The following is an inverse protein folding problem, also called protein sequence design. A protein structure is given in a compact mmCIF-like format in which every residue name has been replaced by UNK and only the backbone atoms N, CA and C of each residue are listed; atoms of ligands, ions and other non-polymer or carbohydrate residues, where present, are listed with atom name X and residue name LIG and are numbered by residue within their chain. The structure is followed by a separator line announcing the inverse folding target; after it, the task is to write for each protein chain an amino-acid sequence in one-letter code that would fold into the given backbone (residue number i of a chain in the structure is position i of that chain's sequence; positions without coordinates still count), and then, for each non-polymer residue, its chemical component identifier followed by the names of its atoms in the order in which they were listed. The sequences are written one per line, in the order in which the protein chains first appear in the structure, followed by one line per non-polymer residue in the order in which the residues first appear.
data_IF_854091944209
#
_entry.id   IF_854091944209
#
_cell.length_a   1.000
_cell.length_b   1.000
_cell.length_c   1.000
_cell.angle_alpha   90.00
_cell.angle_beta   90.00
_cell.angle_gamma   90.00
#
_symmetry.space_group_name_H-M   'P 1'
#
loop_
_entity.id
_entity.type
_entity.pdbx_description
1 polymer ?
#
# COMPACT_ATOMS: atom_id res chain seq x y z
N UNK A 1 -23.89 14.52 15.14
CA UNK A 1 -22.92 15.22 15.01
C UNK A 1 -21.62 14.15 14.95
N UNK A 2 -21.33 12.97 13.83
CA UNK A 2 -20.22 12.09 14.27
C UNK A 2 -19.22 12.48 14.36
N UNK A 3 -18.14 12.54 14.93
CA UNK A 3 -16.81 13.11 14.47
C UNK A 3 -16.24 11.90 13.63
N UNK A 4 -15.78 12.36 12.41
CA UNK A 4 -15.50 11.19 11.66
C UNK A 4 -14.15 10.30 12.58
N UNK A 5 -14.53 9.16 12.21
CA UNK A 5 -13.46 8.27 12.87
C UNK A 5 -12.31 8.62 12.25
N UNK A 6 -11.04 8.43 13.07
CA UNK A 6 -9.55 8.50 12.42
C UNK A 6 -9.33 7.31 11.57
N UNK A 7 -8.61 7.71 10.62
CA UNK A 7 -8.54 6.80 9.71
C UNK A 7 -6.85 6.64 9.33
N UNK A 8 -6.13 5.29 8.89
CA UNK A 8 -4.88 4.93 8.20
C UNK A 8 -4.16 5.83 8.05
N UNK A 9 -4.77 6.95 6.83
CA UNK A 9 -4.25 7.87 6.14
C UNK A 9 -4.67 8.62 7.04
N UNK A 10 -4.77 9.16 7.89
CA UNK A 10 -4.47 10.51 9.20
C UNK A 10 -3.39 9.83 9.91
N UNK A 11 -3.42 8.46 10.13
CA UNK A 11 -2.27 8.37 10.73
C UNK A 11 -0.88 8.29 10.10
N UNK A 12 -0.88 8.00 8.72
CA UNK A 12 0.52 8.02 7.78
C UNK A 12 0.47 9.83 7.23
N UNK A 13 -0.68 10.70 7.29
CA UNK A 13 -0.11 11.98 7.59
C UNK A 13 0.50 12.61 8.42
N UNK A 14 -0.44 12.21 9.87
CA UNK A 14 0.81 12.13 11.25
C UNK A 14 1.92 12.19 10.58
N UNK A 15 2.57 10.65 10.74
CA UNK A 15 3.75 11.00 10.61
C UNK A 15 4.70 11.46 9.04
N UNK A 16 3.68 11.53 8.44
CA UNK A 16 4.63 12.16 7.44
C UNK A 16 4.46 14.05 7.49
N UNK A 17 4.23 14.22 8.69
CA UNK A 17 3.89 16.03 9.19
C UNK A 17 3.15 16.67 8.35
N UNK A 18 2.40 15.94 7.32
CA UNK A 18 1.55 16.77 6.37
C UNK A 18 0.39 17.40 6.69
N UNK A 19 -0.01 17.22 8.36
CA UNK A 19 -1.11 17.51 9.17
C UNK A 19 -1.34 19.24 9.29
N UNK A 20 -2.42 19.69 8.83
CA UNK A 20 -3.14 20.91 9.71
C UNK A 20 -2.86 20.67 11.26
N UNK A 21 -2.20 21.62 12.20
CA UNK A 21 -2.13 21.47 13.30
C UNK A 21 -3.08 21.35 14.42
N UNK A 22 -4.27 22.04 14.07
CA UNK A 22 -5.18 21.27 14.48
C UNK A 22 -5.68 19.83 14.83
N UNK A 23 -5.68 19.03 13.35
CA UNK A 23 -5.83 17.45 13.34
C UNK A 23 -4.73 16.99 14.16
N UNK A 24 -3.70 17.25 13.74
CA UNK A 24 -2.46 16.81 14.52
C UNK A 24 -2.82 16.55 15.97
N UNK A 25 -3.20 17.98 17.28
CA UNK A 25 -3.66 17.60 18.32
C UNK A 25 -4.93 16.78 18.38
N UNK A 26 -5.80 16.51 17.57
CA UNK A 26 -6.92 15.47 17.38
C UNK A 26 -6.12 14.31 17.54
N UNK A 27 -5.11 13.32 16.77
CA UNK A 27 -4.57 12.45 16.38
C UNK A 27 -3.83 12.22 17.29
N UNK A 28 -2.89 13.22 18.02
CA UNK A 28 -2.21 12.84 19.66
C UNK A 28 -3.26 12.61 20.43
N UNK A 29 -4.17 13.24 21.09
CA UNK A 29 -4.97 12.67 22.30
C UNK A 29 -5.52 11.45 21.54
N UNK A 30 -5.46 10.81 20.54
CA UNK A 30 -6.29 9.42 19.85
C UNK A 30 -5.26 8.64 20.17
N UNK A 31 -4.01 9.23 20.04
CA UNK A 31 -3.17 7.88 20.01
C UNK A 31 -2.36 8.00 21.40
N UNK A 32 -2.67 9.13 22.62
CA UNK A 32 -2.75 8.89 24.30
C UNK A 32 -3.99 8.06 24.60
N UNK A 33 -5.27 7.58 23.57
CA UNK A 33 -6.02 6.85 24.23
C UNK A 33 -6.17 5.30 23.91
N UNK A 34 -5.11 5.36 23.07
CA UNK A 34 -5.24 4.30 22.09
C UNK A 34 -3.49 3.51 22.18
N UNK A 35 -3.48 3.01 23.12
CA UNK A 35 -2.22 1.97 23.01
C UNK A 35 -1.28 1.40 21.63
N UNK A 36 -2.55 0.60 21.26
CA UNK A 36 -2.52 -0.07 20.01
C UNK A 36 -2.34 0.72 18.73
N UNK A 37 -2.59 1.68 18.49
CA UNK A 37 -2.21 2.89 17.43
C UNK A 37 -1.00 3.74 17.66
N UNK A 38 -0.78 3.83 18.74
CA UNK A 38 0.29 4.66 18.95
C UNK A 38 1.77 3.34 18.91
N UNK A 39 1.48 2.14 19.73
CA UNK A 39 2.60 0.77 19.04
C UNK A 39 2.81 1.17 17.51
N UNK A 40 1.99 1.08 16.63
CA UNK A 40 1.89 0.85 14.90
C UNK A 40 2.12 2.15 14.34
N UNK A 41 2.12 3.16 14.88
CA UNK A 41 2.75 4.48 14.31
C UNK A 41 4.39 4.77 15.06
N UNK A 42 4.33 3.68 16.10
CA UNK A 42 5.88 4.38 16.61
C UNK A 42 6.81 3.24 15.81
N UNK A 43 5.96 1.91 15.13
CA UNK A 43 6.87 1.20 14.63
C UNK A 43 7.16 1.77 13.14
N UNK A 44 6.19 2.25 12.60
CA UNK A 44 6.10 2.86 10.78
C UNK A 44 7.59 3.95 11.18
N UNK A 45 7.23 5.02 12.43
CA UNK A 45 8.44 5.67 12.07
C UNK A 45 9.70 4.96 12.39
N UNK A 46 9.97 3.99 13.45
CA UNK A 46 11.14 3.70 13.19
C UNK A 46 11.50 3.22 11.56
N UNK A 47 10.56 2.59 10.81
CA UNK A 47 11.05 2.04 9.78
C UNK A 47 10.93 3.16 8.78
N UNK A 48 10.58 4.22 8.37
CA UNK A 48 10.79 5.48 8.16
C UNK A 48 11.98 6.02 8.65
N UNK A 49 12.59 6.10 9.64
CA UNK A 49 14.16 6.28 10.43
C UNK A 49 15.01 5.88 9.86
N UNK A 50 14.61 4.35 9.82
CA UNK A 50 15.67 3.19 9.33
C UNK A 50 16.34 3.94 7.46
N UNK A 51 14.92 3.95 6.83
CA UNK A 51 15.46 4.60 5.39
C UNK A 51 16.32 5.71 5.49
N UNK A 52 16.06 6.75 6.17
CA UNK A 52 16.04 7.93 6.13
C UNK A 52 17.38 7.88 6.59
N UNK A 53 17.90 7.33 7.66
CA UNK A 53 19.62 7.10 7.65
C UNK A 53 20.29 6.42 6.63
N UNK A 54 20.05 5.47 6.33
CA UNK A 54 20.58 4.79 5.10
C UNK A 54 20.31 5.79 3.78
N UNK A 55 19.82 6.84 3.42
CA UNK A 55 19.87 7.92 2.14
C UNK A 55 19.98 8.81 2.72
N UNK A 56 20.34 8.98 3.75
CA UNK A 56 21.54 10.71 4.25
C UNK A 56 22.82 10.90 3.75
N UNK A 57 23.30 9.91 3.29
CA UNK A 57 24.51 10.10 3.04
C UNK A 57 23.80 10.65 1.21
N UNK A 58 23.21 9.74 0.36
CA UNK A 58 22.75 10.96 -0.84
C UNK A 58 22.31 11.82 -0.65
N UNK A 59 21.47 12.37 0.38
CA UNK A 59 20.98 13.84 0.66
C UNK A 59 22.34 14.90 0.60
N UNK A 60 23.47 14.35 0.86
CA UNK A 60 24.22 15.22 1.41
C UNK A 60 25.46 15.46 -0.13
N UNK A 61 25.35 14.67 -1.25
CA UNK A 61 25.70 14.47 -2.06
C UNK A 61 25.09 16.29 -2.96
N UNK A 62 26.08 16.57 -3.99
CA UNK A 62 25.98 17.31 -4.59
C UNK A 62 25.37 17.20 -5.94
N UNK A 63 23.79 17.83 -6.05
CA UNK A 63 22.98 17.38 -7.23
C UNK A 63 23.78 17.55 -8.85
N UNK A 64 24.61 16.57 -9.16
CA UNK A 64 25.16 16.78 -10.64
C UNK A 64 24.82 17.81 -11.34
N UNK A 65 25.72 18.47 -12.24
CA UNK A 65 25.59 19.55 -12.85
C UNK A 65 24.94 19.49 -14.49
N UNK A 66 25.03 17.76 -14.79
CA UNK A 66 24.29 17.35 -15.86
C UNK A 66 22.56 17.22 -15.25
N UNK A 67 22.38 16.74 -14.15
CA UNK A 67 20.97 16.55 -13.89
C UNK A 67 20.43 17.76 -14.00
N UNK A 68 20.94 19.02 -13.25
CA UNK A 68 20.86 20.62 -13.49
C UNK A 68 20.25 21.03 -14.43
N UNK A 69 21.33 20.68 -15.45
CA UNK A 69 21.55 20.93 -17.19
C UNK A 69 20.09 20.01 -17.74
N UNK A 70 19.80 19.25 -17.21
CA UNK A 70 18.33 18.18 -18.06
C UNK A 70 17.05 18.71 -16.86
N UNK A 71 17.38 19.24 -15.96
CA UNK A 71 16.12 19.63 -15.34
C UNK A 71 15.44 21.13 -16.07
N UNK A 72 16.53 22.15 -16.19
CA UNK A 72 16.83 23.03 -17.00
C UNK A 72 16.33 23.03 -18.52
N UNK A 73 16.55 21.97 -19.47
CA UNK A 73 16.23 21.61 -20.86
C UNK A 73 14.94 20.62 -20.64
N UNK A 74 14.55 20.17 -19.53
CA UNK A 74 13.01 19.44 -18.98
C UNK A 74 11.98 20.94 -18.90
N UNK A 75 12.49 22.05 -19.70
CA UNK A 75 10.79 22.86 -19.78
C UNK A 75 10.31 21.96 -20.44
N UNK A 76 8.78 22.17 -19.95
CA UNK A 76 7.56 21.65 -20.27
C UNK A 76 7.40 21.07 -21.25
N UNK A 77 7.84 20.62 -22.27
CA UNK A 77 7.76 19.82 -23.33
C UNK A 77 7.28 18.25 -23.41
N UNK A 78 5.98 18.27 -22.47
CA UNK A 78 5.16 16.91 -22.90
C UNK A 78 5.62 16.32 -23.72
N UNK A 79 6.64 15.12 -23.67
CA UNK A 79 6.79 14.46 -25.20
C UNK A 79 5.88 13.40 -25.12
N UNK A 80 5.43 13.89 -26.00
CA UNK A 80 3.79 12.95 -26.75
C UNK A 80 3.84 11.79 -26.33
N UNK A 81 5.38 10.81 -25.74
CA UNK A 81 5.26 9.58 -25.14
C UNK A 81 5.42 9.34 -23.70
N UNK A 82 4.91 10.88 -22.82
CA UNK A 82 4.68 10.57 -22.11
C UNK A 82 3.61 10.17 -21.76
N UNK A 83 2.42 11.70 -22.52
CA UNK A 83 1.05 11.12 -22.61
C UNK A 83 0.49 9.61 -23.02
N UNK A 84 1.54 8.57 -23.72
CA UNK A 84 0.91 6.99 -24.12
C UNK A 84 1.10 6.18 -22.68
N UNK A 85 2.54 6.69 -22.12
CA UNK A 85 2.80 6.12 -20.88
C UNK A 85 1.88 6.35 -19.48
N UNK A 86 1.34 7.44 -19.09
CA UNK A 86 0.14 7.73 -18.61
C UNK A 86 -1.17 7.15 -18.96
N UNK A 87 -1.40 6.82 -20.25
CA UNK A 87 -2.58 6.20 -20.81
C UNK A 87 -2.18 4.79 -20.24
N UNK A 88 -1.36 4.36 -20.42
CA UNK A 88 -0.77 2.58 -20.14
C UNK A 88 -0.78 2.55 -18.56
N UNK A 89 -0.16 3.63 -17.76
CA UNK A 89 -0.32 3.10 -16.18
C UNK A 89 -1.90 3.26 -15.76
N UNK A 90 -2.27 4.49 -16.47
CA UNK A 90 -4.01 4.43 -16.01
C UNK A 90 -4.43 3.28 -16.35
N UNK A 91 -4.47 2.73 -17.37
CA UNK A 91 -5.21 1.33 -17.99
C UNK A 91 -4.70 0.07 -17.11
N UNK A 92 -3.51 0.09 -16.45
CA UNK A 92 -2.82 -1.04 -15.83
C UNK A 92 -3.82 -0.59 -14.43
N UNK A 93 -3.83 0.56 -14.06
CA UNK A 93 -4.44 0.61 -12.50
C UNK A 93 -6.37 0.60 -12.26
N UNK A 94 -6.85 0.79 -13.69
CA UNK A 94 -8.32 -0.06 -13.62
C UNK A 94 -8.27 -0.95 -14.36
N UNK A 95 -7.08 -1.90 -14.50
CA UNK A 95 -7.87 -3.16 -14.85
C UNK A 95 -6.80 -4.52 -13.79
N UNK A 96 -6.10 -3.37 -12.58
CA UNK A 96 -5.73 -3.85 -11.86
C UNK A 96 -6.64 -3.93 -10.58
N UNK A 97 -7.31 -2.97 -10.27
CA UNK A 97 -8.82 -2.78 -9.42
C UNK A 97 -9.70 -3.56 -9.77
N UNK A 98 -10.00 -3.53 -10.91
CA UNK A 98 -11.16 -4.39 -11.32
C UNK A 98 -10.62 -6.06 -11.18
N UNK A 99 -9.65 -6.40 -11.66
CA UNK A 99 -9.06 -7.88 -11.56
C UNK A 99 -9.03 -8.19 -9.91
N UNK A 100 -8.82 -7.53 -8.91
CA UNK A 100 -8.41 -7.51 -7.60
C UNK A 100 -10.08 -8.04 -7.17
N UNK A 101 -10.96 -6.73 -7.48
CA UNK A 101 -12.31 -7.23 -7.03
C UNK A 101 -13.45 -8.42 -7.80
N UNK A 102 -12.54 -9.02 -8.73
CA UNK A 102 -13.25 -10.25 -8.86
C UNK A 102 -13.10 -11.43 -8.52
N UNK A 103 -11.59 -11.33 -8.27
CA UNK A 103 -11.10 -12.97 -7.17
C UNK A 103 -11.85 -13.60 -6.40
N UNK A 104 -12.90 -12.50 -5.56
CA UNK A 104 -13.65 -13.00 -4.48
C UNK A 104 -14.69 -14.17 -4.97
N UNK A 105 -15.39 -13.27 -6.40
CA UNK A 105 -16.37 -13.67 -7.17
C UNK A 105 -16.08 -15.86 -7.51
N UNK A 106 -14.65 -15.24 -8.32
CA UNK A 106 -14.15 -16.59 -9.04
C UNK A 106 -13.76 -17.89 -7.60
N UNK A 107 -13.38 -17.45 -6.60
CA UNK A 107 -13.47 -18.61 -5.46
C UNK A 107 -14.71 -18.76 -4.97
N UNK A 108 -15.59 -18.05 -4.89
CA UNK A 108 -17.06 -18.76 -5.03
C UNK A 108 -17.78 -19.83 -5.52
N UNK A 109 -17.14 -19.89 -6.58
CA UNK A 109 -17.49 -21.16 -7.82
C UNK A 109 -16.69 -22.43 -7.69
N UNK A 110 -15.64 -22.65 -6.98
CA UNK A 110 -14.67 -23.86 -7.21
C UNK A 110 -14.40 -24.18 -5.90
N UNK A 111 -15.72 -24.44 -4.83
CA UNK A 111 -15.73 -26.00 -3.94
C UNK A 111 -16.34 -26.83 -4.76
N UNK A 112 -15.31 -27.48 -5.37
CA UNK A 112 -15.24 -28.89 -5.65
C UNK A 112 -15.71 -29.64 -4.65
N UNK A 113 -16.75 -30.13 -3.90
CA UNK A 113 -17.03 -30.95 -3.15
C UNK A 113 -15.75 -32.46 -3.56
N UNK A 114 -14.94 -32.53 -2.83
CA UNK A 114 -14.65 -33.66 -2.46
C UNK A 114 -15.28 -34.67 -1.79
N UNK A 115 -16.14 -35.21 -2.10
CA UNK A 115 -17.11 -36.25 -0.97
C UNK A 115 -16.31 -36.74 -1.30
N UNK A 116 -16.03 -37.31 0.33
CA UNK A 116 -15.00 -38.64 0.76
C UNK A 116 -15.75 -39.97 0.52
N UNK A 117 -14.88 -40.77 0.48
CA UNK A 117 -15.02 -42.36 1.21
C UNK A 117 -16.82 -42.45 1.18
N UNK A 118 -16.93 -43.80 0.39
CA UNK A 118 -16.73 -44.99 1.12
C UNK A 118 -17.44 -46.20 -0.29
N UNK A 119 -16.74 -46.99 -0.33
CA UNK A 119 -17.08 -48.20 -0.60
C UNK A 119 -15.65 -49.80 -0.71
N UNK A 120 -15.16 -49.92 0.31
CA UNK A 120 -14.20 -51.22 -0.36
C UNK A 120 -15.01 -51.92 -0.71
N UNK A 121 -14.96 -53.10 -1.80
CA UNK A 121 -15.81 -54.30 -2.20
C UNK A 121 -14.88 -55.22 -0.85
N UNK A 122 -14.80 -55.53 -0.22
CA UNK A 122 -14.68 -56.69 0.66
C UNK A 122 -14.71 -58.04 -0.29
N UNK A 123 -13.26 -58.45 -0.66
CA UNK A 123 -12.89 -59.60 -1.31
C UNK A 123 -11.92 -60.50 -0.93
N UNK A 124 -12.11 -60.94 0.45
CA UNK A 124 -11.41 -61.95 0.72
C UNK A 124 -12.06 -63.36 1.39
N UNK A 125 -12.16 -64.19 1.16
CA UNK A 125 -13.36 -65.78 1.54
C UNK A 125 -12.58 -66.52 1.68
N UNK A 126 -12.57 -66.76 2.83
CA UNK A 126 -12.30 -68.48 3.27
C UNK A 126 -12.78 -69.22 4.30
N UNK A 127 -13.29 -70.77 4.45
CA UNK A 127 -13.72 -71.13 5.24
C UNK A 127 -13.21 -71.25 6.59
#
# INVERSE_FOLDING_TARGET
MTVPAITEADLQSFIDHSLAPEKKLEIDKYLHNDLGAAQRVGAYERQAEALRRTLDPVITEDVPASLNAALQNAGYHQPRQTALVLGAVAGIFIGGVAGWISRPLLETGTSIQSAGQSQQPTLWRFP
#
